data_IF_776337803526
#
_entry.id   IF_776337803526
#
_cell.length_a   1.000
_cell.length_b   1.000
_cell.length_c   1.000
_cell.angle_alpha   90.00
_cell.angle_beta   90.00
_cell.angle_gamma   90.00
#
_symmetry.space_group_name_H-M   'P 1'
#
loop_
_entity.id
_entity.type
_entity.pdbx_description
1 polymer ?
#
# COMPACT_ATOMS: atom_id res chain seq x y z
N UNK A 1 10.72 37.87 6.68
CA UNK A 1 9.99 36.69 7.71
C UNK A 1 11.07 35.61 8.19
N UNK A 2 10.70 35.30 10.02
CA UNK A 2 11.48 34.98 10.52
C UNK A 2 11.17 33.42 10.29
N UNK A 3 12.81 32.77 10.55
CA UNK A 3 12.61 31.31 10.10
C UNK A 3 12.29 30.45 11.15
N UNK A 4 11.43 30.49 12.04
CA UNK A 4 10.88 29.99 13.22
C UNK A 4 9.38 30.15 12.52
N UNK A 5 9.10 31.14 11.95
CA UNK A 5 7.46 30.95 11.29
C UNK A 5 7.50 29.96 10.23
N UNK A 6 8.48 29.93 9.58
CA UNK A 6 8.35 28.85 8.52
C UNK A 6 8.78 27.29 8.84
N UNK A 7 9.77 27.34 10.15
CA UNK A 7 9.72 26.08 10.43
C UNK A 7 8.80 25.51 11.20
N UNK A 8 7.92 26.19 12.21
CA UNK A 8 6.38 25.86 12.56
C UNK A 8 5.48 25.60 11.29
N UNK A 9 5.37 25.92 10.26
CA UNK A 9 4.80 25.69 9.00
C UNK A 9 4.99 24.25 8.73
N UNK A 10 6.58 23.71 8.75
CA UNK A 10 6.55 22.22 8.31
C UNK A 10 5.99 20.96 9.54
N UNK A 11 6.05 21.97 10.82
CA UNK A 11 5.65 20.82 11.77
C UNK A 11 3.97 21.30 11.53
N UNK A 12 3.30 22.02 10.97
CA UNK A 12 1.83 22.17 10.98
C UNK A 12 1.61 21.16 9.49
N UNK A 13 2.15 21.21 8.73
CA UNK A 13 1.59 20.79 7.24
C UNK A 13 2.09 19.13 7.65
N UNK A 14 3.21 18.87 7.93
CA UNK A 14 3.35 17.30 8.73
C UNK A 14 2.02 16.51 9.43
N UNK A 15 1.87 17.96 10.56
CA UNK A 15 0.42 17.32 11.22
C UNK A 15 -0.46 17.11 11.14
N UNK A 16 -0.89 18.11 9.98
CA UNK A 16 -2.07 18.10 8.85
C UNK A 16 -2.22 16.68 8.07
N UNK A 17 -1.22 16.19 7.74
CA UNK A 17 -0.88 15.40 6.49
C UNK A 17 -1.18 13.79 7.64
N UNK A 18 -0.60 14.06 8.91
CA UNK A 18 -0.65 12.48 10.10
C UNK A 18 -2.27 12.88 10.51
N UNK A 19 -2.94 13.88 10.63
CA UNK A 19 -4.44 13.68 10.63
C UNK A 19 -5.16 13.91 9.35
N UNK A 20 -4.82 13.70 8.23
CA UNK A 20 -5.55 13.12 7.48
C UNK A 20 -6.32 14.35 6.87
N UNK A 21 -5.99 16.13 7.32
CA UNK A 21 -6.65 17.12 6.97
C UNK A 21 -6.40 17.80 5.30
N UNK A 22 -6.15 17.46 4.24
CA UNK A 22 -6.35 17.46 3.33
C UNK A 22 -6.69 19.19 2.81
N UNK A 23 -7.70 19.72 3.19
CA UNK A 23 -8.09 21.19 2.92
C UNK A 23 -7.40 21.85 3.72
N UNK A 24 -7.20 21.60 4.92
CA UNK A 24 -6.07 22.65 5.41
C UNK A 24 -5.06 22.75 5.17
N UNK A 25 -3.92 21.50 4.92
CA UNK A 25 -3.06 20.84 4.59
C UNK A 25 -2.67 21.52 2.98
N UNK A 26 -3.30 21.83 2.55
CA UNK A 26 -3.16 22.59 0.63
C UNK A 26 -3.62 23.92 1.29
N UNK A 27 -4.32 24.28 2.10
CA UNK A 27 -4.74 26.12 2.24
C UNK A 27 -3.36 26.21 3.14
N UNK A 28 -2.80 25.36 3.32
CA UNK A 28 -1.25 26.06 4.57
C UNK A 28 -0.43 25.76 3.58
N UNK A 29 -0.24 25.25 2.95
CA UNK A 29 0.93 24.98 1.50
C UNK A 29 0.66 26.44 0.65
N UNK A 30 -0.37 26.90 0.18
CA UNK A 30 -0.67 27.77 -0.46
C UNK A 30 -0.45 28.94 0.37
N UNK A 31 -0.24 29.21 1.38
CA UNK A 31 -0.19 30.47 1.94
C UNK A 31 1.08 30.58 2.06
N UNK A 32 2.15 29.39 2.73
CA UNK A 32 3.44 29.61 2.55
C UNK A 32 4.19 29.32 0.92
N UNK A 33 3.64 29.47 -0.07
CA UNK A 33 4.26 29.65 -1.77
C UNK A 33 3.77 30.89 -2.33
N UNK A 34 2.75 31.72 -1.71
CA UNK A 34 1.78 32.86 -1.67
C UNK A 34 3.17 34.08 -1.39
N UNK A 35 4.16 33.28 -0.08
CA UNK A 35 5.00 34.30 0.42
C UNK A 35 6.06 34.82 0.34
N UNK A 36 6.25 35.71 -0.57
CA UNK A 36 7.00 36.54 -1.49
C UNK A 36 8.49 36.38 -0.70
N UNK A 37 9.64 36.09 -1.53
CA UNK A 37 11.41 36.10 -1.18
C UNK A 37 11.46 35.21 -0.01
N UNK A 38 10.95 34.01 0.34
CA UNK A 38 11.26 32.89 0.98
C UNK A 38 12.55 32.48 0.56
N UNK A 39 12.29 32.04 -1.07
CA UNK A 39 13.03 30.98 -1.61
C UNK A 39 15.05 31.82 -1.40
N UNK A 40 14.77 33.03 -1.45
CA UNK A 40 16.25 33.99 -1.22
C UNK A 40 16.48 34.18 0.50
N UNK A 41 15.53 33.31 1.35
CA UNK A 41 15.75 33.95 2.35
C UNK A 41 16.52 33.23 3.38
N UNK A 42 17.06 32.82 4.53
CA UNK A 42 17.35 32.24 5.24
C UNK A 42 16.75 30.89 5.67
N UNK A 43 15.34 31.56 5.46
CA UNK A 43 14.28 30.29 5.61
C UNK A 43 14.59 29.43 4.22
N UNK A 44 15.00 29.25 3.44
CA UNK A 44 14.97 28.91 2.11
C UNK A 44 14.92 27.03 1.92
N UNK A 45 15.60 26.59 3.02
CA UNK A 45 15.91 25.19 3.02
C UNK A 45 14.61 24.51 3.67
N UNK A 46 13.64 25.26 4.65
CA UNK A 46 12.55 24.75 5.08
C UNK A 46 11.27 24.93 4.22
N UNK A 47 11.65 25.78 3.35
CA UNK A 47 10.84 26.70 2.20
C UNK A 47 10.93 25.13 1.01
N UNK A 48 11.91 24.82 0.78
CA UNK A 48 12.06 23.52 -0.34
C UNK A 48 11.83 22.71 0.47
N UNK A 49 11.38 22.05 1.78
CA UNK A 49 11.56 21.21 2.10
C UNK A 49 9.76 20.98 2.29
N UNK A 50 9.15 21.80 2.79
CA UNK A 50 7.55 22.57 2.19
C UNK A 50 7.49 21.95 0.67
N UNK A 51 8.27 22.54 -0.14
CA UNK A 51 8.02 22.27 -1.33
C UNK A 51 7.71 20.38 -2.28
N UNK A 52 8.81 19.78 -1.32
CA UNK A 52 8.99 18.20 -1.25
C UNK A 52 7.96 17.71 -0.85
N UNK A 53 7.75 18.03 0.23
CA UNK A 53 6.42 17.30 1.08
C UNK A 53 5.04 17.78 0.54
N UNK A 54 4.89 18.45 -0.42
CA UNK A 54 3.71 19.03 -0.90
C UNK A 54 3.62 18.30 -2.63
N UNK A 55 5.16 17.97 -3.10
CA UNK A 55 4.95 17.38 -4.43
C UNK A 55 4.74 15.83 -3.84
N UNK A 56 5.23 15.74 -2.89
CA UNK A 56 4.98 13.77 -2.43
C UNK A 56 3.80 13.71 -1.93
N UNK A 57 3.15 14.38 -0.97
CA UNK A 57 1.83 14.34 -0.14
C UNK A 57 0.78 14.08 -1.36
N UNK A 58 1.17 15.23 -2.50
CA UNK A 58 -0.21 15.41 -3.43
C UNK A 58 -0.06 14.57 -4.86
N UNK A 59 1.32 13.70 -4.90
CA UNK A 59 1.67 13.21 -6.00
C UNK A 59 1.79 14.01 -7.16
N UNK A 60 2.22 15.29 -7.14
CA UNK A 60 2.51 16.30 -7.87
C UNK A 60 3.38 15.89 -8.98
N UNK A 61 3.27 15.53 -10.39
CA UNK A 61 4.53 15.96 -11.50
C UNK A 61 5.07 16.72 -11.56
N UNK A 62 6.00 16.42 -10.85
CA UNK A 62 7.20 18.00 -10.57
C UNK A 62 8.22 17.21 -10.02
N UNK A 63 9.39 18.02 -11.01
CA UNK A 63 10.95 17.38 -10.91
C UNK A 63 11.38 17.45 -9.20
N UNK A 64 11.10 16.51 -8.26
CA UNK A 64 11.96 17.07 -6.81
C UNK A 64 13.16 16.98 -6.87
N UNK A 65 13.93 16.75 -7.84
CA UNK A 65 15.77 16.44 -7.43
C UNK A 65 16.32 17.56 -7.03
N UNK A 66 15.62 19.27 -7.79
CA UNK A 66 16.21 20.31 -7.02
C UNK A 66 15.80 20.46 -5.66
N UNK A 67 14.59 20.17 -5.20
CA UNK A 67 14.15 20.27 -4.34
C UNK A 67 15.16 19.87 -3.02
N UNK A 68 15.60 18.20 -3.19
CA UNK A 68 16.09 17.56 -2.73
C UNK A 68 17.87 17.53 -2.71
N UNK A 69 17.95 18.41 -3.60
CA UNK A 69 19.15 18.99 -3.91
C UNK A 69 19.67 19.76 -3.07
N UNK A 70 18.30 20.82 -2.99
CA UNK A 70 18.74 22.22 -1.70
C UNK A 70 18.58 21.77 -0.61
N UNK A 71 17.49 21.18 -0.48
CA UNK A 71 17.45 20.24 1.24
C UNK A 71 19.07 19.88 1.92
N UNK A 72 19.65 19.06 0.59
CA UNK A 72 20.77 18.75 1.50
C UNK A 72 22.05 19.65 1.91
N UNK A 73 21.93 20.44 0.67
CA UNK A 73 22.90 21.63 0.95
C UNK A 73 22.87 22.42 2.67
N UNK A 74 21.46 22.39 2.99
CA UNK A 74 20.92 23.02 4.49
C UNK A 74 20.92 22.37 5.15
N UNK A 75 21.05 20.56 5.01
CA UNK A 75 20.75 19.78 6.07
C UNK A 75 21.36 19.80 7.14
N UNK A 76 22.52 20.30 7.46
CA UNK A 76 22.90 20.72 8.72
C UNK A 76 22.58 21.94 9.55
N UNK A 77 21.51 22.31 9.44
CA UNK A 77 20.98 23.88 9.89
C UNK A 77 19.78 22.97 10.56
N UNK A 78 19.04 21.82 9.85
CA UNK A 78 18.06 21.18 10.05
C UNK A 78 18.05 20.26 11.63
N UNK A 79 16.78 21.05 12.67
CA UNK A 79 16.39 20.38 13.60
C UNK A 79 16.22 18.99 13.36
N UNK A 80 16.85 18.09 14.57
CA UNK A 80 16.32 16.77 14.72
C UNK A 80 14.74 16.06 14.03
N UNK A 81 13.74 16.98 14.48
CA UNK A 81 12.39 16.93 13.96
C UNK A 81 12.43 17.17 12.50
N UNK A 82 12.78 18.63 12.47
CA UNK A 82 12.62 18.44 10.89
C UNK A 82 13.65 17.37 9.80
N UNK A 83 14.68 16.59 10.71
CA UNK A 83 15.69 15.55 9.75
C UNK A 83 14.36 14.36 9.66
N UNK A 84 13.85 13.70 10.43
CA UNK A 84 12.88 13.04 10.73
C UNK A 84 11.87 13.12 9.87
N UNK A 85 11.43 14.36 9.90
CA UNK A 85 10.23 14.70 8.76
C UNK A 85 10.54 14.41 7.44
N UNK A 86 11.85 14.89 7.05
CA UNK A 86 12.68 14.61 5.76
C UNK A 86 12.63 13.18 5.42
N UNK A 87 13.03 12.87 6.11
CA UNK A 87 13.37 11.17 5.64
C UNK A 87 12.03 9.97 5.60
N UNK A 88 11.12 10.68 6.40
CA UNK A 88 9.89 9.78 6.65
C UNK A 88 9.07 10.67 5.06
N UNK A 89 9.04 11.92 4.41
CA UNK A 89 8.46 11.67 3.00
C UNK A 89 9.40 11.20 1.97
N UNK A 90 10.44 11.15 2.03
CA UNK A 90 11.91 10.61 1.67
C UNK A 90 11.28 8.78 1.32
N UNK A 91 10.93 8.26 2.13
CA UNK A 91 10.49 6.95 2.53
C UNK A 91 8.98 6.86 2.03
N UNK A 92 8.12 7.79 1.96
CA UNK A 92 6.61 8.05 1.14
C UNK A 92 6.90 8.25 -0.31
N UNK A 93 8.02 8.80 -0.49
CA UNK A 93 8.30 8.88 -2.66
C UNK A 93 8.80 7.36 -2.58
N UNK A 94 9.69 6.40 -2.07
CA UNK A 94 9.95 5.36 -2.22
C UNK A 94 9.04 4.31 -2.20
N UNK A 95 7.48 4.67 -1.65
CA UNK A 95 7.05 3.37 -1.76
C UNK A 95 6.23 4.00 -2.75
N UNK A 96 6.00 5.35 -2.88
CA UNK A 96 5.19 5.40 -4.15
C UNK A 96 5.65 4.89 -6.00
N UNK A 97 7.18 4.67 -5.46
CA UNK A 97 8.17 3.91 -6.94
C UNK A 97 8.16 2.66 -6.24
N UNK A 98 7.25 2.00 -5.51
CA UNK A 98 7.48 0.56 -5.01
C UNK A 98 9.10 0.34 -4.45
N UNK A 99 9.80 1.20 -4.49
CA UNK A 99 11.22 1.11 -3.72
C UNK A 99 11.31 0.33 -2.56
N UNK A 100 10.43 -0.43 -2.19
CA UNK A 100 10.51 -0.79 -0.50
C UNK A 100 11.84 -0.76 0.40
N UNK A 101 12.72 -1.40 -0.28
CA UNK A 101 14.18 -1.61 0.50
C UNK A 101 14.45 -0.32 0.99
N UNK A 102 14.40 0.90 -0.38
CA UNK A 102 15.01 1.84 -0.05
C UNK A 102 14.14 2.68 0.78
N UNK A 103 12.88 2.51 0.92
CA UNK A 103 11.47 3.01 1.75
C UNK A 103 12.02 2.63 3.06
N UNK A 104 12.40 1.35 3.87
CA UNK A 104 12.84 0.93 4.84
C UNK A 104 14.24 1.56 5.75
N UNK A 105 15.17 1.53 4.77
CA UNK A 105 16.35 2.52 4.89
C UNK A 105 16.37 4.13 5.24
N UNK A 106 15.21 4.91 4.57
CA UNK A 106 14.83 6.04 4.75
C UNK A 106 13.48 6.01 6.41
N UNK A 107 12.81 5.14 6.34
CA UNK A 107 12.47 5.25 8.05
C UNK A 107 13.27 5.11 9.08
N UNK A 108 14.16 3.82 8.67
CA UNK A 108 15.27 3.86 9.98
C UNK A 108 15.92 4.76 10.11
N UNK A 109 16.21 5.93 9.11
CA UNK A 109 16.79 6.88 9.62
C UNK A 109 15.59 8.35 10.37
N UNK A 110 14.51 7.88 9.54
CA UNK A 110 13.60 8.74 10.09
C UNK A 110 13.30 8.80 11.62
N UNK A 111 13.52 7.58 11.91
CA UNK A 111 12.83 6.41 13.57
C UNK A 111 14.40 7.09 14.23
N UNK A 112 15.78 6.90 13.86
CA UNK A 112 16.76 7.45 14.62
C UNK A 112 16.62 8.90 14.86
N UNK A 113 16.10 9.76 14.32
CA UNK A 113 15.88 11.22 14.80
C UNK A 113 14.70 11.50 15.79
N UNK A 114 13.47 10.31 15.40
CA UNK A 114 12.38 11.13 16.28
C UNK A 114 11.92 9.97 16.44
N UNK A 115 12.29 9.03 17.47
CA UNK A 115 12.13 7.54 17.61
C UNK A 115 10.28 7.46 17.47
N UNK A 116 9.38 8.46 17.61
CA UNK A 116 8.14 8.03 18.16
C UNK A 116 7.00 8.77 17.65
N UNK A 117 7.37 8.83 15.91
CA UNK A 117 5.99 9.47 15.46
C UNK A 117 5.51 8.44 14.86
N UNK A 118 3.53 8.75 14.46
CA UNK A 118 2.61 7.83 14.48
C UNK A 118 2.74 7.62 13.01
N UNK A 119 3.49 8.22 11.96
CA UNK A 119 3.54 8.22 10.51
C UNK A 119 4.90 7.79 10.29
N UNK A 120 5.74 8.10 10.94
CA UNK A 120 6.90 6.78 10.43
C UNK A 120 6.41 5.31 10.77
N UNK A 121 5.70 5.25 12.26
CA UNK A 121 5.09 3.90 12.32
C UNK A 121 3.61 3.23 11.32
N UNK A 122 3.30 3.81 10.94
CA UNK A 122 2.15 3.64 9.73
C UNK A 122 2.87 3.38 8.88
N UNK A 123 3.62 4.26 8.23
CA UNK A 123 4.62 3.68 7.14
C UNK A 123 5.49 2.30 7.29
N UNK A 124 5.81 1.99 8.65
CA UNK A 124 6.48 0.54 8.22
C UNK A 124 5.49 -0.32 8.50
N UNK A 125 4.54 -0.28 9.16
CA UNK A 125 3.33 -1.21 8.63
C UNK A 125 2.72 -1.42 7.94
N UNK A 126 2.67 -0.49 6.73
CA UNK A 126 2.33 -0.64 5.20
C UNK A 126 3.66 -1.18 4.50
N UNK A 127 4.53 -0.95 4.40
CA UNK A 127 5.82 -1.49 4.25
C UNK A 127 5.45 -3.22 4.70
N UNK A 128 5.84 -3.38 6.34
CA UNK A 128 5.89 -5.00 6.12
C UNK A 128 4.78 -5.45 5.95
N UNK A 129 3.32 -5.64 5.42
CA UNK A 129 2.36 -5.84 4.92
C UNK A 129 2.52 -6.28 3.42
N UNK A 130 3.23 -5.26 2.74
CA UNK A 130 3.46 -5.71 1.47
C UNK A 130 4.67 -6.69 1.59
N UNK A 131 5.51 -6.40 2.23
CA UNK A 131 6.85 -7.72 2.11
C UNK A 131 6.19 -8.80 2.90
N UNK A 132 5.21 -9.21 3.67
CA UNK A 132 4.72 -9.82 3.91
C UNK A 132 5.40 -10.45 5.36
N UNK A 133 5.33 -9.37 5.94
CA UNK A 133 6.20 -9.81 7.34
C UNK A 133 5.15 -9.30 8.41
N UNK A 134 4.34 -10.06 8.72
CA UNK A 134 3.01 -10.26 9.39
C UNK A 134 3.34 -9.51 10.78
N UNK A 135 4.01 -10.48 11.60
CA UNK A 135 4.65 -10.14 12.81
C UNK A 135 5.12 -8.81 13.20
N UNK A 136 5.84 -8.73 12.23
CA UNK A 136 6.26 -6.66 12.39
C UNK A 136 4.87 -5.95 12.13
N UNK A 137 4.46 -6.42 10.71
CA UNK A 137 3.27 -5.56 10.29
C UNK A 137 2.01 -5.32 11.76
N UNK A 138 2.10 -6.60 12.59
CA UNK A 138 0.98 -6.56 13.67
C UNK A 138 1.48 -5.41 14.76
N UNK A 139 2.98 -5.65 15.18
CA UNK A 139 3.31 -4.92 16.39
C UNK A 139 3.32 -3.41 15.79
N UNK A 140 3.84 -2.98 14.39
CA UNK A 140 3.62 -1.79 14.20
C UNK A 140 2.18 -1.18 14.18
N UNK A 141 1.17 -2.27 13.66
CA UNK A 141 -0.18 -1.84 13.65
C UNK A 141 -0.78 -1.61 15.56
N UNK A 142 -0.38 -1.93 16.19
CA UNK A 142 -0.54 -1.77 17.59
C UNK A 142 0.04 -1.00 18.39
N UNK A 143 1.38 -0.05 17.99
CA UNK A 143 1.77 0.45 18.33
C UNK A 143 1.31 1.66 18.01
N UNK A 144 0.99 1.54 16.85
CA UNK A 144 0.64 3.34 16.20
C UNK A 144 -1.08 3.19 16.04
N UNK A 145 -2.03 2.28 16.69
CA UNK A 145 -3.33 2.18 17.31
C UNK A 145 -3.47 2.72 18.23
N UNK A 146 -2.41 2.64 19.15
CA UNK A 146 -2.35 3.03 20.47
C UNK A 146 -1.80 4.74 20.12
N UNK A 147 -0.91 5.24 19.40
CA UNK A 147 -0.53 6.55 19.60
C UNK A 147 -1.32 7.29 18.78
N UNK A 148 -2.73 6.78 17.64
CA UNK A 148 -3.36 7.28 17.32
C UNK A 148 -4.60 7.76 17.77
N UNK A 149 -4.62 6.93 19.31
CA UNK A 149 -5.70 6.84 19.94
C UNK A 149 -5.43 8.07 21.31
N UNK A 150 -3.74 7.70 21.84
CA UNK A 150 -3.44 8.95 22.58
C UNK A 150 -3.52 10.74 21.66
N UNK A 151 -2.99 10.46 20.37
CA UNK A 151 -2.71 11.62 19.88
C UNK A 151 -4.02 12.14 19.03
N UNK A 152 -5.50 11.51 19.17
CA UNK A 152 -6.67 12.03 19.00
C UNK A 152 -6.76 12.32 17.37
N UNK A 153 -6.23 11.05 16.74
CA UNK A 153 -5.98 11.30 15.18
C UNK A 153 -6.74 10.22 14.48
N UNK A 154 -8.12 10.56 15.09
CA UNK A 154 -9.27 9.32 14.43
C UNK A 154 -9.45 8.82 13.42
N UNK A 155 -9.29 10.10 12.21
CA UNK A 155 -8.93 9.71 10.55
C UNK A 155 -7.94 8.77 10.42
N UNK A 156 -6.67 9.08 11.06
CA UNK A 156 -5.75 8.26 10.53
C UNK A 156 -6.24 6.67 11.14
N UNK A 157 -6.86 6.39 12.47
CA UNK A 157 -6.95 5.28 13.41
C UNK A 157 -7.69 4.12 12.34
N UNK A 158 -8.85 4.97 11.16
CA UNK A 158 -9.60 3.85 10.65
C UNK A 158 -8.60 3.84 9.67
N UNK A 159 -7.74 4.11 8.73
CA UNK A 159 -6.83 3.13 8.07
C UNK A 159 -5.86 2.88 9.01
N UNK A 160 -5.42 2.82 9.88
CA UNK A 160 -4.68 1.95 10.72
C UNK A 160 -5.38 0.26 11.04
N UNK A 161 -6.52 0.82 10.94
CA UNK A 161 -7.65 -0.12 11.31
C UNK A 161 -8.10 -0.88 9.87
N UNK A 162 -7.77 -0.35 9.09
CA UNK A 162 -8.10 -0.85 7.65
C UNK A 162 -6.66 -1.66 7.37
N UNK A 163 -5.51 -1.23 7.63
CA UNK A 163 -4.15 -1.67 7.56
C UNK A 163 -4.32 -3.47 8.49
N UNK A 164 -5.22 -3.50 9.87
CA UNK A 164 -5.42 -4.53 10.38
C UNK A 164 -6.69 -5.62 9.64
N UNK A 165 -7.52 -5.13 9.25
CA UNK A 165 -8.54 -5.84 8.17
C UNK A 165 -7.58 -6.54 7.03
N UNK A 166 -6.57 -5.73 6.21
CA UNK A 166 -5.74 -6.03 5.60
C UNK A 166 -4.74 -7.66 5.92
N UNK A 167 -4.48 -7.27 7.28
CA UNK A 167 -3.24 -8.31 8.10
C UNK A 167 -4.14 -9.55 7.95
N UNK A 168 -5.73 -9.61 8.90
CA UNK A 168 -6.07 -10.54 8.69
C UNK A 168 -6.54 -11.62 7.40
N UNK A 169 -6.67 -10.57 6.15
CA UNK A 169 -7.05 -11.07 5.24
C UNK A 169 -5.61 -12.12 4.30
N UNK A 170 -4.52 -11.45 4.75
CA UNK A 170 -2.90 -12.32 4.25
C UNK A 170 -3.32 -13.52 5.49
N UNK A 171 -3.06 -13.13 6.68
CA UNK A 171 -2.72 -14.43 7.54
C UNK A 171 -4.43 -15.74 7.51
N UNK A 172 -5.26 -15.41 6.52
CA UNK A 172 -6.16 -16.26 6.09
C UNK A 172 -7.61 -16.30 7.43
N UNK A 173 -6.75 -15.02 8.08
CA UNK A 173 -8.73 -14.67 9.02
C UNK A 173 -9.54 -14.26 8.12
N UNK A 174 -10.08 -14.35 7.39
CA UNK A 174 -10.88 -14.03 6.09
C UNK A 174 -12.42 -13.38 6.95
N UNK A 175 -13.01 -13.91 7.82
CA UNK A 175 -14.49 -13.79 8.74
C UNK A 175 -13.69 -12.56 9.45
N UNK A 176 -13.00 -12.43 10.16
CA UNK A 176 -12.24 -11.18 11.35
C UNK A 176 -11.87 -10.02 10.12
N UNK A 177 -11.62 -10.30 8.90
CA UNK A 177 -11.29 -9.31 7.53
C UNK A 177 -12.38 -8.79 7.47
N UNK A 178 -13.67 -9.67 6.97
CA UNK A 178 -15.09 -9.18 6.76
C UNK A 178 -15.83 -8.53 7.79
N UNK A 179 -15.68 -8.96 9.03
CA UNK A 179 -16.21 -8.31 9.77
C UNK A 179 -15.90 -6.72 10.21
N UNK A 180 -14.17 -6.64 10.16
CA UNK A 180 -13.82 -5.44 10.38
C UNK A 180 -13.95 -4.52 9.11
N UNK A 181 -13.89 -5.19 7.93
CA UNK A 181 -14.46 -3.99 6.90
C UNK A 181 -15.49 -3.70 6.71
N UNK A 182 -16.21 -4.48 7.11
CA UNK A 182 -18.03 -4.27 7.28
C UNK A 182 -18.21 -3.03 8.23
N UNK A 183 -17.63 -3.13 9.21
CA UNK A 183 -17.75 -2.28 9.92
C UNK A 183 -17.10 -0.50 9.55
N UNK A 184 -16.14 -1.08 9.32
CA UNK A 184 -14.90 0.38 8.38
C UNK A 184 -16.11 0.84 7.26
N UNK A 185 -16.96 0.17 6.23
CA UNK A 185 -17.64 0.52 4.87
C UNK A 185 -18.60 1.15 5.76
N UNK A 186 -18.96 1.16 7.21
CA UNK A 186 -20.38 2.19 7.73
C UNK A 186 -19.82 3.24 7.95
N UNK A 187 -19.27 3.11 8.87
CA UNK A 187 -18.38 4.72 9.08
C UNK A 187 -17.45 5.27 7.82
N UNK A 188 -17.10 5.07 7.10
CA UNK A 188 -16.50 5.80 5.37
C UNK A 188 -17.63 6.24 5.26
N UNK A 189 -19.12 5.47 5.31
CA UNK A 189 -20.32 5.80 4.48
C UNK A 189 -20.60 7.66 5.51
N UNK A 190 -20.76 6.98 6.64
CA UNK A 190 -21.16 8.16 7.27
C UNK A 190 -19.90 9.81 6.93
N UNK A 191 -18.95 9.26 7.26
CA UNK A 191 -18.20 10.36 7.53
C UNK A 191 -17.86 10.73 5.94
N UNK A 192 -18.20 10.25 4.34
CA UNK A 192 -18.11 10.87 3.00
C UNK A 192 -17.11 10.68 2.44
N UNK A 193 -16.36 9.44 3.05
CA UNK A 193 -15.04 9.13 2.84
C UNK A 193 -15.09 8.52 1.71
N UNK A 194 -14.81 8.75 0.43
CA UNK A 194 -14.93 7.67 -0.71
C UNK A 194 -13.96 7.45 -1.21
N UNK A 195 -12.45 7.76 -0.74
CA UNK A 195 -11.08 7.08 -0.63
C UNK A 195 -11.02 5.91 -0.17
N UNK A 196 -11.79 5.89 1.58
CA UNK A 196 -11.71 4.99 2.26
C UNK A 196 -12.53 4.22 1.98
N UNK A 197 -13.88 4.29 1.74
CA UNK A 197 -14.93 3.77 1.26
C UNK A 197 -14.59 2.61 -0.11
N UNK A 198 -13.40 3.36 -1.14
CA UNK A 198 -13.33 2.48 -2.56
C UNK A 198 -12.18 1.39 -1.84
N UNK A 199 -10.89 1.67 -0.86
CA UNK A 199 -10.36 1.10 -0.25
C UNK A 199 -11.02 -0.29 0.36
N UNK A 200 -11.92 -0.36 1.30
CA UNK A 200 -12.50 -1.16 1.65
C UNK A 200 -13.27 -2.32 0.79
N UNK A 201 -13.98 -1.41 0.12
CA UNK A 201 -14.84 -1.84 -1.38
C UNK A 201 -13.72 -2.86 -2.13
N UNK A 202 -12.24 -2.67 -2.16
CA UNK A 202 -11.48 -2.84 -2.56
C UNK A 202 -11.24 -4.63 -2.28
N UNK A 203 -11.20 -4.45 -0.85
CA UNK A 203 -10.27 -5.24 -0.36
C UNK A 203 -11.70 -6.77 -0.04
N UNK A 204 -12.93 -6.07 -0.02
CA UNK A 204 -14.35 -6.78 0.09
C UNK A 204 -14.17 -8.05 -1.16
N UNK A 205 -14.32 -6.72 -2.19
CA UNK A 205 -13.75 -7.86 -3.66
C UNK A 205 -12.74 -8.99 -3.68
N UNK A 206 -11.81 -8.36 -3.01
CA UNK A 206 -10.55 -9.51 -3.10
C UNK A 206 -10.63 -10.81 -2.10
N UNK A 207 -11.75 -10.58 -0.85
CA UNK A 207 -11.58 -11.30 -0.09
C UNK A 207 -12.45 -12.43 -0.52
N UNK A 208 -13.80 -11.86 -1.21
CA UNK A 208 -14.69 -12.56 -1.89
C UNK A 208 -14.46 -13.53 -3.01
N UNK A 209 -13.41 -12.46 -3.68
CA UNK A 209 -12.58 -13.55 -4.71
C UNK A 209 -11.77 -14.84 -4.33
N UNK A 210 -11.39 -15.06 -3.03
CA UNK A 210 -10.40 -15.85 -2.32
C UNK A 210 -11.15 -16.84 -1.59
N UNK A 211 -12.54 -16.14 -1.00
CA UNK A 211 -13.56 -16.84 -0.92
C UNK A 211 -14.49 -17.76 -1.82
N UNK A 212 -14.54 -17.44 -2.74
CA UNK A 212 -15.33 -17.74 -4.29
C UNK A 212 -16.59 -17.19 -4.08
N UNK A 213 -16.82 -16.21 -3.18
CA UNK A 213 -18.33 -15.65 -2.97
C UNK A 213 -18.68 -15.18 -3.98
N UNK A 214 -18.79 -15.61 -5.25
CA UNK A 214 -18.93 -14.25 -6.31
C UNK A 214 -20.11 -13.51 -5.96
N UNK A 215 -21.60 -13.97 -5.56
CA UNK A 215 -22.31 -13.14 -5.70
C UNK A 215 -21.84 -11.99 -4.43
N UNK A 216 -21.07 -11.60 -3.36
CA UNK A 216 -20.71 -10.90 -2.74
C UNK A 216 -19.70 -9.81 -3.31
N UNK A 217 -18.58 -10.93 -4.33
CA UNK A 217 -18.18 -10.16 -5.19
C UNK A 217 -18.62 -8.80 -5.85
N UNK A 218 -19.55 -9.36 -6.57
CA UNK A 218 -19.97 -8.33 -7.86
C UNK A 218 -21.01 -7.27 -6.59
N UNK A 219 -21.54 -7.96 -5.84
CA UNK A 219 -22.44 -6.77 -4.58
C UNK A 219 -21.22 -5.56 -4.24
N UNK A 220 -19.87 -5.97 -4.06
CA UNK A 220 -19.06 -4.86 -3.36
C UNK A 220 -18.33 -4.27 -4.75
N UNK A 221 -18.08 -4.79 -5.92
CA UNK A 221 -17.84 -4.22 -6.88
C UNK A 221 -18.90 -3.03 -7.51
N UNK A 222 -19.77 -3.43 -7.58
CA UNK A 222 -20.75 -2.37 -8.27
C UNK A 222 -21.17 -0.66 -7.32
N UNK A 223 -20.73 -0.93 -6.00
CA UNK A 223 -20.83 -0.18 -4.41
C UNK A 223 -19.94 0.40 -5.24
N UNK A 224 -18.56 0.52 -5.74
CA UNK A 224 -17.51 1.28 -6.22
C UNK A 224 -17.86 2.69 -7.04
N UNK A 225 -17.50 3.57 -6.36
CA UNK A 225 -18.02 5.31 -7.34
C UNK A 225 -16.84 4.75 -9.07
N UNK A 226 -17.16 5.60 -9.90
CA UNK A 226 -17.28 5.36 -11.49
C UNK A 226 -15.41 6.44 -11.36
N UNK A 227 -15.18 6.87 -10.04
CA UNK A 227 -13.79 7.53 -10.70
C UNK A 227 -12.88 6.46 -10.57
N UNK A 228 -13.23 5.53 -9.66
CA UNK A 228 -12.28 4.90 -9.20
C UNK A 228 -11.79 3.02 -10.15
N UNK A 229 -13.24 3.55 -11.06
CA UNK A 229 -12.79 2.02 -12.46
C UNK A 229 -12.28 1.85 -13.41
N UNK A 230 -11.05 2.46 -13.08
CA UNK A 230 -9.55 2.93 -14.01
C UNK A 230 -8.88 1.81 -13.45
N UNK A 231 -8.88 1.64 -11.98
CA UNK A 231 -7.81 0.91 -11.26
C UNK A 231 -7.63 -0.21 -11.97
N UNK A 232 -6.41 -0.64 -11.75
CA UNK A 232 -5.87 -2.11 -12.81
C UNK A 232 -6.85 -3.65 -12.04
N UNK A 233 -6.34 -3.47 -10.71
CA UNK A 233 -6.55 -4.48 -9.77
C UNK A 233 -8.33 -5.03 -9.75
N UNK A 234 -8.62 -3.76 -9.62
CA UNK A 234 -10.23 -3.54 -10.28
C UNK A 234 -10.75 -4.54 -11.36
N UNK A 235 -10.72 -3.84 -12.20
CA UNK A 235 -10.73 -4.46 -13.85
C UNK A 235 -10.11 -5.64 -13.50
N UNK A 236 -8.87 -6.57 -12.86
CA UNK A 236 -8.57 -7.50 -13.49
C UNK A 236 -9.60 -8.18 -12.16
N UNK A 237 -9.78 -8.11 -10.78
CA UNK A 237 -10.79 -8.80 -10.12
C UNK A 237 -12.20 -8.94 -10.76
N UNK A 238 -12.83 -8.02 -11.82
CA UNK A 238 -13.49 -8.11 -12.80
C UNK A 238 -14.11 -8.79 -13.49
N UNK A 239 -12.78 -9.26 -13.95
CA UNK A 239 -12.80 -10.45 -15.26
C UNK A 239 -12.38 -11.89 -14.67
N UNK A 240 -12.09 -11.84 -13.01
CA UNK A 240 -11.92 -12.84 -12.23
C UNK A 240 -13.21 -13.55 -11.77
N UNK A 241 -14.28 -12.18 -11.35
CA UNK A 241 -15.25 -13.17 -11.02
C UNK A 241 -16.18 -13.59 -12.05
N UNK A 242 -16.15 -13.08 -13.22
CA UNK A 242 -17.04 -13.47 -14.58
C UNK A 242 -16.26 -14.85 -14.89
N UNK A 243 -15.14 -15.07 -15.04
CA UNK A 243 -14.77 -16.14 -14.90
C UNK A 243 -15.08 -17.08 -13.94
N UNK A 244 -15.11 -16.97 -12.88
CA UNK A 244 -15.71 -17.83 -11.39
C UNK A 244 -17.59 -17.86 -11.64
N UNK A 245 -17.89 -17.02 -12.13
CA UNK A 245 -19.62 -17.06 -12.52
C UNK A 245 -19.92 -18.07 -13.38
N UNK A 246 -18.88 -18.90 -14.50
CA UNK A 246 -18.74 -19.19 -15.50
C UNK A 246 -19.86 -18.25 -16.59
N UNK A 247 -19.58 -16.85 -16.36
CA UNK A 247 -20.24 -16.03 -17.26
C UNK A 247 -19.27 -15.96 -18.52
N UNK A 248 -18.83 -16.49 -19.21
CA UNK A 248 -17.97 -16.62 -20.32
C UNK A 248 -17.21 -15.76 -21.41
N UNK A 249 -19.19 -14.97 -22.43
CA UNK A 249 -19.23 -14.44 -22.98
C UNK A 249 -18.28 -12.79 -22.54
N UNK A 250 -18.98 -12.54 -20.92
CA UNK A 250 -19.16 -11.27 -20.20
C UNK A 250 -17.37 -11.40 -20.42
N UNK A 251 -16.43 -12.59 -19.48
CA UNK A 251 -15.01 -12.64 -19.06
C UNK A 251 -14.80 -12.55 -20.46
N UNK A 252 -14.86 -12.89 -21.33
CA UNK A 252 -14.05 -12.68 -22.67
C UNK A 252 -14.04 -11.17 -23.30
N UNK A 253 -15.11 -10.67 -23.05
CA UNK A 253 -15.23 -9.18 -23.44
C UNK A 253 -14.66 -8.40 -22.39
N UNK A 254 -14.51 -8.80 -21.29
CA UNK A 254 -13.90 -7.75 -20.03
C UNK A 254 -12.10 -8.29 -20.33
N UNK A 255 -12.04 -9.33 -20.51
CA UNK A 255 -10.65 -9.82 -20.56
C UNK A 255 -10.28 -8.93 -21.77
N UNK A 256 -11.06 -9.17 -23.46
CA UNK A 256 -10.36 -8.63 -24.43
C UNK A 256 -10.37 -7.03 -24.33
N UNK A 257 -11.05 -6.27 -23.64
CA UNK A 257 -11.28 -4.86 -23.44
C UNK A 257 -9.52 -4.52 -22.35
N UNK A 258 -9.62 -5.31 -20.98
CA UNK A 258 -8.47 -5.14 -20.59
C UNK A 258 -7.19 -5.09 -21.35
N UNK A 259 -6.68 -6.51 -21.83
CA UNK A 259 -5.68 -6.47 -22.67
C UNK A 259 -5.46 -5.48 -24.04
N UNK A 260 -6.64 -4.51 -24.51
CA UNK A 260 -5.84 -4.05 -25.45
C UNK A 260 -5.81 -2.00 -24.51
N UNK A 261 -6.22 -2.48 -23.43
CA UNK A 261 -5.98 -0.79 -22.50
C UNK A 261 -4.95 -0.61 -21.51
N UNK A 262 -4.82 -2.26 -21.19
CA UNK A 262 -3.38 -2.22 -20.12
C UNK A 262 -1.96 -1.88 -21.43
N UNK A 263 -1.29 -0.83 -19.98
CA UNK A 263 -0.54 -0.02 -20.40
C UNK A 263 0.62 -0.45 -19.16
N UNK A 264 2.00 -0.49 -19.32
CA UNK A 264 2.88 -0.78 -18.58
C UNK A 264 2.94 -1.74 -17.26
N UNK A 265 2.09 -2.52 -17.49
CA UNK A 265 1.85 -3.80 -15.81
C UNK A 265 1.63 -4.84 -17.18
N UNK A 266 3.09 -5.98 -16.51
CA UNK A 266 3.42 -6.81 -16.93
C UNK A 266 2.79 -8.13 -15.96
N UNK A 267 2.28 -7.52 -14.73
CA UNK A 267 1.88 -8.25 -13.74
C UNK A 267 0.69 -8.71 -13.82
N UNK A 268 -0.65 -7.67 -14.38
CA UNK A 268 -1.47 -7.34 -14.40
C UNK A 268 -1.85 -8.04 -16.06
N UNK A 269 -1.34 -7.58 -16.91
CA UNK A 269 -1.14 -8.56 -18.27
C UNK A 269 -1.41 -9.97 -18.29
N UNK A 270 -0.51 -10.53 -17.41
CA UNK A 270 0.56 -12.40 -17.47
C UNK A 270 -0.83 -12.65 -16.42
N UNK A 271 -1.68 -11.90 -15.59
CA UNK A 271 -2.56 -12.45 -15.03
C UNK A 271 -3.81 -12.75 -15.82
N UNK A 272 -4.45 -11.60 -16.52
CA UNK A 272 -5.43 -11.73 -17.53
C UNK A 272 -5.26 -12.37 -18.43
N UNK A 273 -3.72 -12.70 -19.12
CA UNK A 273 -3.53 -13.85 -20.15
C UNK A 273 -3.84 -15.52 -19.54
N UNK A 274 -3.50 -14.98 -18.66
CA UNK A 274 -3.89 -16.95 -17.36
C UNK A 274 -5.67 -17.08 -17.40
N UNK A 275 -6.44 -16.43 -17.41
CA UNK A 275 -7.67 -16.50 -17.26
C UNK A 275 -7.98 -16.82 -18.16
N UNK A 276 -7.86 -16.21 -19.54
CA UNK A 276 -7.97 -16.57 -20.68
C UNK A 276 -7.35 -18.10 -21.34
N UNK A 277 -5.98 -18.21 -20.97
CA UNK A 277 -5.80 -19.55 -21.14
C UNK A 277 -6.97 -20.14 -20.66
N UNK A 278 -7.08 -20.28 -19.28
CA UNK A 278 -7.80 -21.34 -18.73
C UNK A 278 -9.43 -21.38 -19.66
N UNK A 279 -10.25 -20.34 -19.82
CA UNK A 279 -11.16 -20.75 -20.39
C UNK A 279 -10.87 -21.39 -21.86
N UNK A 280 -9.83 -20.77 -22.89
CA UNK A 280 -9.43 -21.69 -23.78
C UNK A 280 -8.74 -23.26 -23.66
N UNK A 281 -9.40 -24.05 -22.36
CA UNK A 281 -8.28 -24.84 -22.31
C UNK A 281 -6.98 -25.06 -22.40
N UNK A 282 -6.44 -24.35 -21.75
CA UNK A 282 -4.78 -23.96 -22.24
C UNK A 282 -3.87 -24.19 -20.80
N UNK A 283 -4.53 -25.46 -19.91
CA UNK A 283 -3.46 -24.78 -18.41
C UNK A 283 -2.34 -24.89 -18.52
N UNK A 284 -1.33 -25.34 -19.34
CA UNK A 284 0.16 -25.15 -19.07
C UNK A 284 0.63 -23.78 -19.78
N UNK A 285 -0.50 -23.25 -20.21
CA UNK A 285 -0.14 -21.75 -20.58
C UNK A 285 -1.09 -20.85 -19.91
N UNK A 286 -1.91 -21.03 -18.85
CA UNK A 286 -2.19 -20.33 -17.76
C UNK A 286 -1.19 -20.32 -16.45
N UNK A 287 -0.77 -22.05 -16.56
CA UNK A 287 0.28 -22.08 -15.63
C UNK A 287 1.39 -20.95 -15.54
N UNK A 288 1.85 -21.20 -16.88
CA UNK A 288 3.13 -20.42 -17.09
C UNK A 288 2.96 -18.82 -17.02
N UNK A 289 1.85 -18.65 -17.16
CA UNK A 289 1.67 -16.99 -17.02
C UNK A 289 1.49 -16.96 -15.75
N UNK A 290 0.85 -17.29 -15.14
CA UNK A 290 1.09 -17.35 -12.99
C UNK A 290 1.98 -17.46 -12.73
N UNK A 291 3.36 -18.40 -13.03
CA UNK A 291 4.27 -18.54 -12.82
C UNK A 291 5.05 -17.39 -12.92
N UNK A 292 4.88 -16.25 -14.17
CA UNK A 292 5.40 -14.90 -14.22
C UNK A 292 4.99 -14.03 -13.25
N UNK A 293 3.53 -13.72 -12.81
CA UNK A 293 3.30 -12.49 -11.98
C UNK A 293 3.90 -12.90 -10.87
N UNK A 294 4.20 -14.84 -10.50
CA UNK A 294 5.04 -14.74 -8.85
C UNK A 294 6.24 -14.57 -9.25
N UNK A 295 6.96 -14.49 -10.30
CA UNK A 295 8.30 -14.29 -10.52
C UNK A 295 8.08 -12.53 -10.54
N UNK A 296 7.17 -11.91 -10.86
CA UNK A 296 7.12 -10.53 -10.94
C UNK A 296 7.01 -9.58 -10.03
N UNK A 297 6.16 -10.48 -9.27
CA UNK A 297 5.43 -9.92 -7.55
C UNK A 297 6.66 -10.15 -6.78
N UNK A 298 7.13 -11.02 -6.77
CA UNK A 298 8.28 -11.48 -6.32
C UNK A 298 9.98 -10.11 -6.45
N UNK A 299 10.05 -9.95 -7.38
CA UNK A 299 11.22 -9.37 -7.68
C UNK A 299 10.63 -7.92 -7.38
N UNK A 300 9.48 -7.41 -7.13
CA UNK A 300 9.06 -6.22 -7.15
C UNK A 300 8.96 -5.83 -5.32
N UNK A 301 8.91 -6.97 -5.05
CA UNK A 301 8.59 -7.12 -3.21
C UNK A 301 7.56 -7.15 -3.20
N UNK A 302 6.71 -7.17 -3.97
CA UNK A 302 4.99 -7.36 -3.66
C UNK A 302 4.39 -8.37 -3.26
N UNK A 303 4.89 -9.38 -2.12
CA UNK A 303 4.51 -10.51 -1.36
C UNK A 303 2.99 -10.47 -1.39
N UNK A 304 1.83 -9.64 -1.24
CA UNK A 304 0.82 -9.71 -0.92
C UNK A 304 0.18 -10.53 -2.24
N UNK A 305 0.82 -10.15 -3.54
CA UNK A 305 0.19 -10.56 -5.20
C UNK A 305 0.78 -11.64 -5.30
N UNK A 306 2.49 -12.02 -4.55
CA UNK A 306 2.31 -13.37 -4.72
C UNK A 306 2.16 -14.64 -4.24
N UNK A 307 1.53 -14.13 -3.11
CA UNK A 307 0.90 -14.99 -2.14
C UNK A 307 -0.57 -15.21 -3.05
N UNK A 308 -1.02 -14.64 -3.30
CA UNK A 308 -2.40 -14.49 -4.31
C UNK A 308 -2.41 -15.38 -5.70
N UNK A 309 -1.53 -15.29 -6.51
CA UNK A 309 -0.91 -15.61 -7.21
C UNK A 309 -0.54 -17.45 -7.01
N UNK A 310 -0.30 -17.62 -5.58
CA UNK A 310 0.36 -18.82 -5.44
C UNK A 310 -0.93 -19.33 -4.87
N UNK A 311 -1.95 -19.00 -4.40
CA UNK A 311 -3.16 -19.48 -4.41
C UNK A 311 -4.29 -20.44 -5.72
N UNK A 312 -3.46 -19.82 -6.42
CA UNK A 312 -4.36 -19.93 -7.92
C UNK A 312 -3.40 -20.70 -8.85
N UNK A 313 -1.80 -20.85 -8.48
CA UNK A 313 -1.06 -21.92 -9.12
C UNK A 313 -1.22 -23.01 -7.85
N UNK A 314 -1.35 -22.78 -6.68
CA UNK A 314 -2.04 -24.47 -6.23
C UNK A 314 -2.77 -25.27 -6.59
N UNK A 315 -4.13 -24.54 -7.04
CA UNK A 315 -5.22 -24.92 -7.14
C UNK A 315 -5.05 -25.96 -8.75
N UNK A 316 -4.68 -25.02 -9.41
CA UNK A 316 -4.04 -25.77 -11.02
C UNK A 316 -2.93 -26.98 -10.75
N UNK A 317 -1.81 -26.59 -10.15
CA UNK A 317 -1.51 -27.98 -9.63
C UNK A 317 -1.89 -29.04 -9.30
N UNK A 318 -2.87 -28.73 -8.65
CA UNK A 318 -3.80 -30.10 -8.07
C UNK A 318 -4.73 -30.85 -8.85
N UNK A 319 -5.44 -29.59 -9.65
CA UNK A 319 -6.31 -29.92 -10.63
C UNK A 319 -5.52 -31.04 -11.62
N UNK A 320 -3.91 -30.70 -12.16
CA UNK A 320 -3.42 -31.31 -13.12
C UNK A 320 -2.62 -31.96 -12.65
N UNK A 321 -2.40 -32.34 -11.11
CA UNK A 321 -1.37 -33.62 -10.54
C UNK A 321 -0.03 -33.32 -10.54
N UNK A 322 0.28 -32.31 -10.90
CA UNK A 322 1.81 -31.63 -10.99
C UNK A 322 2.64 -31.80 -9.43
N UNK A 323 2.25 -32.75 -8.86
CA UNK A 323 3.13 -33.10 -7.37
C UNK A 323 4.12 -32.31 -7.22
N UNK A 324 5.20 -32.63 -7.83
CA UNK A 324 6.58 -31.71 -7.94
C UNK A 324 5.86 -30.39 -7.62
N UNK A 325 5.42 -29.51 -8.30
CA UNK A 325 4.94 -28.17 -8.61
C UNK A 325 4.64 -27.99 -7.05
N UNK A 326 3.59 -28.68 -7.09
CA UNK A 326 2.58 -28.71 -5.71
C UNK A 326 3.54 -28.74 -4.44
N UNK A 327 4.26 -29.65 -4.32
CA UNK A 327 5.50 -29.35 -3.14
C UNK A 327 6.21 -28.44 -3.07
N UNK A 328 6.62 -27.87 -4.24
CA UNK A 328 7.55 -26.43 -4.15
C UNK A 328 6.63 -25.60 -3.14
N UNK A 329 5.45 -25.34 -4.19
CA UNK A 329 4.39 -24.37 -3.64
C UNK A 329 4.08 -24.47 -2.15
N UNK A 330 4.23 -25.48 -1.73
CA UNK A 330 3.66 -25.52 0.00
C UNK A 330 5.05 -25.28 0.42
N UNK A 331 6.36 -25.92 -0.38
CA UNK A 331 7.72 -25.41 0.76
C UNK A 331 7.74 -23.67 0.81
N UNK A 332 7.13 -23.38 -0.12
CA UNK A 332 7.61 -21.67 -0.34
C UNK A 332 6.20 -21.19 0.88
N UNK A 333 4.57 -21.34 0.58
CA UNK A 333 4.38 -21.25 2.07
C UNK A 333 4.75 -21.51 3.07
N UNK A 334 5.11 -22.56 3.11
CA UNK A 334 5.80 -22.53 4.71
C UNK A 334 7.10 -21.36 4.94
N UNK A 335 8.05 -21.28 4.35
CA UNK A 335 9.35 -20.07 4.26
C UNK A 335 8.17 -18.75 4.40
N UNK A 336 7.11 -18.11 3.41
CA UNK A 336 6.72 -17.36 4.28
C UNK A 336 6.10 -17.44 5.65
N UNK A 337 5.22 -18.32 5.48
CA UNK A 337 5.31 -18.29 6.98
C UNK A 337 6.12 -18.61 8.28
N UNK A 338 7.16 -19.42 7.88
CA UNK A 338 8.76 -19.44 8.73
C UNK A 338 9.43 -17.64 8.96
N UNK A 339 9.36 -17.23 7.82
CA UNK A 339 10.04 -16.09 7.87
C UNK A 339 9.11 -14.81 8.71
N UNK A 340 7.72 -15.27 8.63
CA UNK A 340 6.74 -13.97 9.67
C UNK A 340 6.85 -14.63 11.32
N UNK A 341 7.38 -15.66 11.41
CA UNK A 341 7.53 -15.86 12.42
C UNK A 341 9.37 -16.26 13.33
N UNK A 342 10.22 -16.18 12.43
CA UNK A 342 11.51 -15.76 12.82
C UNK A 342 12.01 -14.57 13.20
N UNK A 343 10.75 -13.69 12.38
CA UNK A 343 11.36 -12.38 12.97
C UNK A 343 10.34 -12.21 14.21
N UNK A 344 9.36 -12.71 15.00
CA UNK A 344 8.84 -12.84 16.56
C UNK A 344 9.85 -13.27 17.20
N UNK A 345 10.70 -14.42 17.09
CA UNK A 345 11.64 -15.12 17.73
C UNK A 345 13.24 -14.54 18.10
N UNK A 346 12.70 -13.44 16.97
CA UNK A 346 14.66 -12.43 17.34
C UNK A 346 14.25 -11.41 17.86
N UNK A 347 12.71 -10.83 18.01
CA UNK A 347 12.55 -9.38 18.74
C UNK A 347 11.78 -9.75 19.98
N UNK A 348 11.22 -11.16 20.04
CA UNK A 348 11.34 -12.01 21.78
C UNK A 348 12.48 -12.01 22.38
N UNK A 349 13.74 -12.22 21.85
CA UNK A 349 15.37 -12.64 22.55
C UNK A 349 16.19 -11.46 22.11
N UNK A 350 15.11 -10.11 22.01
CA UNK A 350 16.12 -8.79 22.17
C UNK A 350 17.28 -8.38 20.94
N UNK A 351 17.42 -9.74 20.15
CA UNK A 351 18.67 -9.38 18.84
C UNK A 351 17.90 -8.33 17.94
N UNK A 352 18.55 -7.36 18.41
CA UNK A 352 18.40 -6.15 16.63
C UNK A 352 19.41 -6.70 16.31
N UNK A 353 18.41 -6.86 14.70
CA UNK A 353 19.26 -7.10 13.05
C UNK A 353 19.56 -5.70 13.04
N UNK A 354 21.03 -5.56 12.98
CA UNK A 354 21.56 -4.12 12.52
C UNK A 354 21.45 -4.06 11.52
#
# INVERSE_FOLDING_TARGET
MDRGLIVNRVYDIYGLYTDLKKEELNKTIKIVKDTKNIACSYARFEYYLILYMDAIINQKEVDTALYKRIIELGKNIFSVRELSIYYDIMALEKMYLNETKEALGYLDKALCYNGNHLMINYHYCSIYLDLGYFNLAQQYIHKSLRMAVQQLSFDRLYYLLLNQGVLYMYTSRYDEANKLFLKLLNESIKRQNEIMKYCILSNLVFTSLIQKDIKSGFDYLNRIDEQFTDDLDLKMYKCHLYYFDNEYTKAKECIASFLRNVKDSKYHENFIRALKYMMDNKPMKAIANFETCYQIALKNGQYDRAIFVLKQLNELYLDFGLQNKLKKVKELQENFYKMSHANQIIEDIGLKLN
#
